data_IF_064645885530
#
_entry.id   IF_064645885530
#
_cell.length_a   1.000
_cell.length_b   1.000
_cell.length_c   1.000
_cell.angle_alpha   90.00
_cell.angle_beta   90.00
_cell.angle_gamma   90.00
#
_symmetry.space_group_name_H-M   'P 1'
#
loop_
_entity.id
_entity.type
_entity.pdbx_description
1 polymer ?
#
# COMPACT_ATOMS: atom_id res chain seq x y z
N UNK A 1 -14.20 -19.46 7.03
CA UNK A 1 -13.05 -19.59 6.30
C UNK A 1 -12.61 -18.05 5.70
N UNK A 2 -13.28 -17.80 4.70
CA UNK A 2 -12.88 -16.79 3.59
C UNK A 2 -13.06 -15.50 4.49
N UNK A 3 -14.20 -14.98 4.80
CA UNK A 3 -13.99 -13.88 6.01
C UNK A 3 -12.92 -13.65 7.04
N UNK A 4 -11.85 -14.89 7.75
CA UNK A 4 -11.11 -14.10 8.17
C UNK A 4 -9.76 -14.26 7.69
N UNK A 5 -9.55 -14.55 6.45
CA UNK A 5 -8.46 -14.52 5.83
C UNK A 5 -8.64 -13.26 4.69
N UNK A 6 -9.57 -12.70 4.43
CA UNK A 6 -9.57 -11.17 3.76
C UNK A 6 -9.46 -10.54 5.28
N UNK A 7 -9.88 -10.03 6.34
CA UNK A 7 -9.27 -9.47 7.59
C UNK A 7 -7.94 -9.19 7.69
N UNK A 8 -7.73 -10.82 7.72
CA UNK A 8 -6.22 -10.78 7.65
C UNK A 8 -5.45 -9.91 6.54
N UNK A 9 -5.85 -10.20 5.40
CA UNK A 9 -5.60 -9.95 4.30
C UNK A 9 -5.32 -8.10 4.48
N UNK A 10 -6.36 -7.45 4.71
CA UNK A 10 -6.48 -6.52 5.15
C UNK A 10 -5.54 -5.87 5.98
N UNK A 11 -5.38 -6.42 6.95
CA UNK A 11 -4.43 -5.92 8.11
C UNK A 11 -3.05 -5.55 7.67
N UNK A 12 -2.28 -6.95 6.62
CA UNK A 12 -1.13 -6.85 6.13
C UNK A 12 -1.21 -5.99 4.99
N UNK A 13 -1.70 -5.47 4.18
CA UNK A 13 -2.08 -4.43 3.34
C UNK A 13 -2.05 -2.88 3.99
N UNK A 14 -2.77 -2.71 5.21
CA UNK A 14 -2.62 -1.62 5.63
C UNK A 14 -1.20 -1.39 6.52
N UNK A 15 -0.56 -2.79 7.13
CA UNK A 15 0.92 -2.38 7.66
C UNK A 15 1.93 -2.10 6.45
N UNK A 16 1.84 -3.03 4.76
CA UNK A 16 2.62 -2.65 4.28
C UNK A 16 2.48 -1.14 3.08
N UNK A 17 1.32 -0.43 3.31
CA UNK A 17 1.06 0.89 3.06
C UNK A 17 1.56 1.86 4.38
N UNK A 18 1.03 1.61 5.40
CA UNK A 18 1.88 2.66 6.57
C UNK A 18 3.72 2.35 6.51
N UNK A 19 4.10 1.59 6.21
CA UNK A 19 5.58 1.56 5.94
C UNK A 19 6.33 2.15 4.98
N UNK A 20 5.68 1.62 3.68
CA UNK A 20 5.85 2.51 2.11
C UNK A 20 5.46 3.95 2.48
N UNK A 21 4.36 4.55 3.00
CA UNK A 21 4.64 5.54 3.33
C UNK A 21 5.39 6.41 4.12
N UNK A 22 6.23 5.92 5.50
CA UNK A 22 6.82 5.96 6.31
C UNK A 22 8.32 6.53 5.32
N UNK A 23 8.58 4.92 4.59
CA UNK A 23 9.71 5.55 3.90
C UNK A 23 9.37 6.71 2.73
N UNK A 24 8.43 6.75 1.99
CA UNK A 24 8.30 7.75 1.45
C UNK A 24 8.71 9.20 2.07
N UNK A 25 7.97 9.53 3.24
CA UNK A 25 8.17 10.69 4.09
C UNK A 25 9.80 10.86 4.33
N UNK A 26 10.67 9.97 5.01
CA UNK A 26 12.08 9.65 4.97
C UNK A 26 13.00 10.37 3.34
N UNK A 27 12.55 9.62 2.30
CA UNK A 27 13.20 10.12 1.14
C UNK A 27 12.67 11.31 0.68
N UNK A 28 11.41 11.91 1.51
CA UNK A 28 11.51 12.94 1.20
C UNK A 28 12.06 14.29 1.58
N UNK A 29 12.69 13.65 2.76
CA UNK A 29 13.53 14.49 4.28
C UNK A 29 14.63 14.44 3.37
N UNK A 30 15.25 13.27 2.70
CA UNK A 30 16.09 13.36 1.65
C UNK A 30 16.32 14.15 0.62
N UNK A 31 15.64 14.85 0.60
CA UNK A 31 15.43 15.91 -0.49
C UNK A 31 15.45 15.53 -1.88
N UNK A 32 15.14 13.62 -2.28
CA UNK A 32 14.47 13.06 -2.82
C UNK A 32 13.00 13.30 -3.43
N UNK A 33 12.63 14.38 -3.83
CA UNK A 33 11.04 14.35 -3.95
C UNK A 33 10.43 13.56 -4.66
N UNK A 34 11.35 13.29 -6.43
CA UNK A 34 10.70 12.40 -7.37
C UNK A 34 10.37 11.02 -6.90
N UNK A 35 11.48 10.71 -5.79
CA UNK A 35 11.92 9.60 -5.51
C UNK A 35 10.55 9.06 -4.63
N UNK A 36 10.27 10.02 -3.56
CA UNK A 36 9.00 9.91 -2.62
C UNK A 36 7.93 9.70 -3.28
N UNK A 37 7.48 10.62 -3.84
CA UNK A 37 6.62 11.00 -4.99
C UNK A 37 5.95 9.23 -5.51
N UNK A 38 6.62 8.83 -6.56
CA UNK A 38 7.21 7.53 -6.24
C UNK A 38 6.92 6.21 -5.46
N UNK A 39 7.55 6.33 -4.26
CA UNK A 39 6.87 5.84 -3.45
C UNK A 39 5.93 5.71 -2.32
N UNK A 40 5.30 6.85 -2.69
CA UNK A 40 3.90 6.79 -2.60
C UNK A 40 2.68 7.01 -3.74
N UNK A 41 2.97 7.02 -4.59
CA UNK A 41 2.42 5.87 -5.93
C UNK A 41 2.23 4.30 -5.80
N UNK A 42 3.28 3.30 -5.78
CA UNK A 42 3.28 2.68 -5.16
C UNK A 42 2.62 2.09 -3.92
N UNK A 43 2.25 2.89 -2.58
CA UNK A 43 1.66 2.61 -1.64
C UNK A 43 0.80 2.31 -2.01
N UNK A 44 0.01 3.28 -2.37
CA UNK A 44 -1.34 3.63 -3.18
C UNK A 44 -1.33 2.35 -3.98
N UNK A 45 -0.94 2.05 -5.17
CA UNK A 45 -1.18 0.68 -6.02
C UNK A 45 -1.15 -0.51 -5.15
N UNK A 46 -0.05 -0.32 -4.12
CA UNK A 46 -0.24 -1.84 -3.75
C UNK A 46 -1.85 -2.13 -2.93
N UNK A 47 -2.27 -1.18 -2.21
CA UNK A 47 -3.68 -1.72 -1.42
C UNK A 47 -4.69 -1.41 -2.51
N UNK A 48 -4.48 -0.33 -3.68
CA UNK A 48 -5.89 -0.26 -4.71
C UNK A 48 -5.48 -1.80 -5.59
N UNK A 49 -4.65 -2.11 -6.09
CA UNK A 49 -4.84 -3.53 -6.99
C UNK A 49 -5.21 -4.60 -6.21
N UNK A 50 -5.23 -4.96 -5.18
CA UNK A 50 -5.52 -5.88 -4.45
C UNK A 50 -6.85 -5.97 -3.70
N UNK A 51 -7.43 -4.40 -3.66
CA UNK A 51 -8.99 -4.16 -3.86
C UNK A 51 -9.42 -4.19 -5.25
N UNK A 52 -9.29 -3.88 -5.93
CA UNK A 52 -9.55 -3.86 -7.38
C UNK A 52 -9.91 -5.30 -8.15
N UNK A 53 -8.47 -6.09 -7.82
CA UNK A 53 -9.27 -7.80 -7.72
C UNK A 53 -10.10 -8.58 -7.13
N UNK A 54 -10.38 -7.63 -6.15
CA UNK A 54 -11.55 -8.34 -5.01
C UNK A 54 -12.89 -8.32 -5.63
N UNK A 55 -13.12 -6.85 -6.09
CA UNK A 55 -14.05 -6.42 -6.79
C UNK A 55 -14.52 -6.67 -7.85
N UNK A 56 -13.65 -6.86 -8.81
CA UNK A 56 -13.71 -6.93 -10.52
C UNK A 56 -14.08 -8.49 -10.64
N UNK A 57 -12.95 -9.36 -9.46
CA UNK A 57 -12.95 -10.63 -9.88
C UNK A 57 -14.72 -11.45 -9.04
N UNK A 58 -15.39 -10.91 -8.56
CA UNK A 58 -16.54 -11.40 -7.77
C UNK A 58 -17.97 -10.34 -8.24
#
# INVERSE_FOLDING_TARGET
>A
MIFFLRLILAIILLWIFVRTISYGKWTWDEKNRLGAIMIFVIALAAVALPILVFYIRY
#
